data_IF_024759848657
#
_entry.id   IF_024759848657
#
_cell.length_a   1.000
_cell.length_b   1.000
_cell.length_c   1.000
_cell.angle_alpha   90.00
_cell.angle_beta   90.00
_cell.angle_gamma   90.00
#
_symmetry.space_group_name_H-M   'P 1'
#
loop_
_entity.id
_entity.type
_entity.pdbx_description
1 polymer ?
#
# COMPACT_ATOMS: atom_id res chain seq x y z
N UNK A 1 3.27 -17.41 2.39
CA UNK A 1 1.69 -16.78 2.69
C UNK A 1 0.81 -16.99 1.92
N UNK A 2 -0.29 -17.36 2.85
CA UNK A 2 -1.26 -17.15 1.50
C UNK A 2 -1.99 -15.63 0.97
N UNK A 3 -2.31 -15.65 -0.20
CA UNK A 3 -2.29 -13.74 -0.27
C UNK A 3 -3.91 -13.80 0.94
N UNK A 4 -3.87 -12.43 1.03
CA UNK A 4 -4.69 -11.97 1.94
C UNK A 4 -4.51 -12.29 3.60
N UNK A 5 -3.52 -12.54 3.93
CA UNK A 5 -2.91 -12.78 4.74
C UNK A 5 -1.66 -11.50 5.28
N UNK A 6 -1.62 -10.95 6.81
CA UNK A 6 -0.63 -9.74 7.13
C UNK A 6 0.45 -10.40 7.87
N UNK A 7 1.20 -9.51 7.86
CA UNK A 7 2.24 -9.62 8.94
C UNK A 7 2.58 -8.29 9.36
N UNK A 8 2.86 -8.20 10.81
CA UNK A 8 3.01 -6.52 11.25
C UNK A 8 4.52 -6.90 11.61
N UNK A 9 5.69 -6.10 11.34
CA UNK A 9 6.76 -5.88 11.71
C UNK A 9 6.81 -4.87 12.49
N UNK A 10 7.91 -4.78 13.77
CA UNK A 10 8.47 -3.42 14.47
C UNK A 10 9.66 -3.46 13.87
N UNK A 11 10.03 -2.55 13.09
CA UNK A 11 11.60 -1.70 12.51
C UNK A 11 11.72 -1.28 13.98
N UNK A 12 13.47 -1.29 14.12
CA UNK A 12 14.02 -0.75 15.25
C UNK A 12 14.35 1.06 14.86
N UNK A 13 14.85 1.21 15.64
CA UNK A 13 15.01 3.31 15.03
C UNK A 13 16.48 3.30 14.26
N UNK A 14 15.64 3.54 13.06
CA UNK A 14 16.43 3.41 11.60
C UNK A 14 16.87 5.02 11.12
N UNK A 15 17.94 5.13 10.35
CA UNK A 15 18.08 6.58 10.08
C UNK A 15 17.43 6.82 8.61
N UNK A 16 16.44 7.41 8.28
CA UNK A 16 15.87 7.72 7.42
C UNK A 16 17.46 9.19 6.85
N UNK A 17 17.55 9.18 5.39
CA UNK A 17 18.13 10.27 5.14
C UNK A 17 17.38 10.42 3.93
N UNK A 18 17.68 11.90 3.02
CA UNK A 18 17.09 12.36 1.77
C UNK A 18 18.12 13.14 1.59
N UNK A 19 18.41 13.09 0.02
CA UNK A 19 18.83 14.20 -0.62
C UNK A 19 18.26 14.62 -2.50
N UNK A 20 17.89 16.43 -1.88
CA UNK A 20 17.33 16.54 -2.96
C UNK A 20 18.07 16.47 -4.37
N UNK A 21 17.42 15.79 -5.42
CA UNK A 21 18.30 15.77 -6.68
C UNK A 21 17.76 16.71 -7.82
N UNK A 22 16.63 17.31 -7.82
CA UNK A 22 15.83 18.35 -8.41
C UNK A 22 14.61 18.59 -7.56
N UNK A 23 14.51 20.10 -8.23
CA UNK A 23 13.03 20.88 -7.67
C UNK A 23 12.12 19.65 -6.83
N UNK A 24 11.64 19.26 -7.92
CA UNK A 24 10.94 18.08 -7.02
C UNK A 24 11.27 16.79 -6.88
N UNK A 25 12.42 16.15 -7.32
CA UNK A 25 12.68 15.03 -6.59
C UNK A 25 13.94 14.37 -5.66
N UNK A 26 13.37 13.82 -4.87
CA UNK A 26 14.42 13.36 -3.84
C UNK A 26 14.97 12.18 -3.79
N UNK A 27 16.03 11.69 -3.30
CA UNK A 27 16.43 10.50 -3.42
C UNK A 27 16.18 10.33 -1.74
N UNK A 28 15.88 9.01 -2.19
CA UNK A 28 15.48 8.80 -0.04
C UNK A 28 16.47 7.32 -0.29
N UNK A 29 17.03 7.36 1.33
CA UNK A 29 18.09 6.38 1.79
C UNK A 29 17.39 5.86 3.23
N UNK A 30 17.41 4.10 3.45
CA UNK A 30 16.26 3.95 5.01
C UNK A 30 16.84 2.76 5.05
N UNK A 31 17.90 2.30 6.13
CA UNK A 31 18.62 1.20 6.95
C UNK A 31 17.87 0.69 8.21
N UNK A 32 17.70 -0.12 8.28
CA UNK A 32 17.69 -0.65 9.90
C UNK A 32 17.28 -1.93 9.79
N UNK A 33 17.54 -2.82 10.89
CA UNK A 33 16.84 -4.31 11.37
C UNK A 33 15.44 -4.18 11.45
N UNK A 34 14.78 -5.00 11.24
CA UNK A 34 13.63 -5.16 11.42
C UNK A 34 13.02 -6.52 12.18
N UNK A 35 12.08 -6.61 12.88
CA UNK A 35 11.35 -7.97 13.87
C UNK A 35 10.18 -8.42 13.65
N UNK A 36 9.74 -9.47 13.45
CA UNK A 36 8.61 -9.94 13.37
C UNK A 36 7.85 -9.57 14.76
N UNK A 37 6.30 -9.20 14.74
CA UNK A 37 5.58 -9.14 16.42
C UNK A 37 5.64 -10.16 16.81
N UNK A 38 5.12 -11.25 16.32
CA UNK A 38 4.68 -12.74 16.83
C UNK A 38 5.85 -13.77 16.15
N UNK A 39 6.05 -14.57 16.76
CA UNK A 39 6.98 -15.97 17.03
C UNK A 39 6.46 -16.43 15.48
N UNK A 40 7.74 -16.88 14.57
CA UNK A 40 7.60 -17.63 13.59
C UNK A 40 6.81 -19.09 13.58
N UNK A 41 5.83 -19.88 13.03
CA UNK A 41 5.40 -21.58 13.10
C UNK A 41 7.19 -21.83 12.90
N UNK A 42 6.68 -23.18 13.62
CA UNK A 42 7.77 -23.73 13.40
C UNK A 42 7.76 -24.61 11.66
N UNK A 43 9.24 -24.58 11.17
CA UNK A 43 9.23 -25.12 9.89
C UNK A 43 8.87 -24.09 8.83
N UNK A 44 8.18 -22.91 9.06
CA UNK A 44 7.82 -21.61 8.49
C UNK A 44 8.78 -20.75 8.07
N UNK A 45 8.71 -20.11 7.05
CA UNK A 45 9.92 -18.79 6.69
C UNK A 45 10.96 -19.17 5.68
N UNK A 46 11.64 -18.49 5.42
CA UNK A 46 12.51 -18.25 4.65
C UNK A 46 14.05 -18.69 5.38
N UNK A 47 14.64 -19.44 4.70
CA UNK A 47 15.86 -20.04 5.37
C UNK A 47 17.06 -18.97 5.58
N UNK A 48 17.47 -19.00 6.71
CA UNK A 48 18.69 -17.94 6.92
C UNK A 48 19.38 -17.76 5.81
N UNK A 49 20.16 -16.53 5.75
CA UNK A 49 20.68 -16.04 4.40
C UNK A 49 19.83 -15.98 3.39
N UNK A 50 18.89 -16.17 2.93
CA UNK A 50 17.88 -15.64 2.10
C UNK A 50 17.87 -13.68 1.64
N UNK A 51 17.92 -13.84 0.57
CA UNK A 51 17.89 -12.39 0.44
C UNK A 51 16.22 -12.24 -0.81
N UNK A 52 16.27 -11.10 -0.83
CA UNK A 52 14.72 -10.67 -1.30
C UNK A 52 14.87 -9.39 -1.84
N UNK A 53 14.59 -9.31 -3.37
CA UNK A 53 15.07 -7.87 -3.85
C UNK A 53 13.09 -7.55 -3.73
N UNK A 54 12.84 -6.20 -3.29
CA UNK A 54 11.33 -5.95 -3.25
C UNK A 54 11.22 -4.77 -4.06
N UNK A 55 10.67 -3.92 -5.24
CA UNK A 55 10.50 -2.89 -5.58
C UNK A 55 8.72 -2.42 -4.75
N UNK A 56 9.45 -1.41 -4.51
CA UNK A 56 7.93 -0.45 -3.21
C UNK A 56 7.12 0.92 -4.21
N UNK A 57 5.45 0.66 -4.13
CA UNK A 57 5.34 1.95 -5.13
C UNK A 57 4.45 2.27 -3.71
N UNK A 58 4.77 4.15 -3.10
CA UNK A 58 4.23 4.02 -2.29
C UNK A 58 3.58 5.95 -2.34
N UNK A 59 2.45 6.01 -1.50
CA UNK A 59 2.69 7.68 -1.28
C UNK A 59 2.76 7.54 0.22
N UNK A 60 4.07 9.10 0.23
CA UNK A 60 4.04 9.08 2.00
C UNK A 60 3.42 10.62 1.77
N UNK A 61 2.60 10.37 2.95
CA UNK A 61 1.18 11.40 3.18
C UNK A 61 2.50 12.23 4.92
N UNK A 62 2.56 13.94 5.19
CA UNK A 62 3.62 14.03 6.04
C UNK A 62 2.68 15.41 6.42
N UNK A 63 2.74 15.63 7.71
CA UNK A 63 2.33 16.89 8.39
C UNK A 63 2.98 17.11 9.51
N UNK A 64 3.36 18.21 9.49
CA UNK A 64 3.84 19.37 10.29
C UNK A 64 3.28 19.41 11.58
N UNK A 65 3.57 19.14 12.68
CA UNK A 65 2.66 19.23 13.95
C UNK A 65 3.45 19.67 14.47
N UNK A 66 4.70 20.47 14.78
CA UNK A 66 5.46 21.67 15.38
C UNK A 66 6.89 21.63 14.91
N UNK A 67 7.40 22.48 15.54
CA UNK A 67 8.66 23.18 14.94
C UNK A 67 9.40 21.73 14.14
N UNK A 68 9.69 20.39 15.16
CA UNK A 68 10.62 19.70 14.89
C UNK A 68 10.10 18.67 14.46
N UNK A 69 8.25 17.91 15.08
CA UNK A 69 8.08 17.04 14.74
C UNK A 69 6.88 16.83 13.42
N UNK A 70 7.46 15.87 12.73
CA UNK A 70 5.92 15.70 11.81
C UNK A 70 5.64 14.10 12.05
N UNK A 71 4.24 14.16 11.67
CA UNK A 71 3.16 12.37 11.11
C UNK A 71 4.04 12.44 9.96
N UNK A 72 4.14 10.96 9.76
CA UNK A 72 4.58 10.12 8.32
C UNK A 72 3.31 8.85 8.61
N UNK A 73 3.21 9.17 7.05
CA UNK A 73 2.27 7.64 6.93
C UNK A 73 2.94 7.33 5.48
N UNK A 74 3.38 5.53 5.30
CA UNK A 74 3.77 5.23 3.91
C UNK A 74 2.84 4.50 3.78
N UNK A 75 1.84 4.63 3.09
CA UNK A 75 0.72 3.37 1.85
C UNK A 75 1.14 3.40 0.84
N UNK A 76 1.00 1.80 -0.03
CA UNK A 76 1.51 1.31 -0.76
C UNK A 76 1.81 -0.05 -1.26
N UNK A 77 1.91 -0.60 -2.53
CA UNK A 77 2.56 -1.86 -2.75
C UNK A 77 3.70 -2.20 -2.86
N UNK A 78 4.17 -3.44 -2.44
CA UNK A 78 5.01 -4.30 -2.86
C UNK A 78 5.58 -5.62 -3.61
N UNK A 79 6.26 -4.94 -4.70
CA UNK A 79 6.30 -6.06 -5.75
C UNK A 79 7.97 -7.14 -5.39
N UNK A 80 7.89 -8.15 -5.30
CA UNK A 80 8.83 -8.95 -5.36
C UNK A 80 9.08 -8.81 -6.86
N UNK A 81 10.80 -8.71 -7.03
CA UNK A 81 11.47 -8.36 -7.98
C UNK A 81 12.32 -9.81 -8.28
N UNK A 82 12.87 -10.19 -7.34
CA UNK A 82 13.66 -11.66 -7.17
C UNK A 82 13.73 -11.90 -5.80
N UNK A 83 14.47 -12.56 -5.81
CA UNK A 83 14.81 -13.92 -4.17
C UNK A 83 16.10 -14.23 -5.19
N UNK A 84 16.72 -14.44 -3.64
CA UNK A 84 18.61 -15.04 -3.75
C UNK A 84 18.22 -16.33 -2.51
N UNK A 85 18.26 -17.37 -2.98
CA UNK A 85 17.85 -18.14 -2.23
C UNK A 85 19.57 -18.60 -1.18
N UNK A 86 19.53 -18.96 0.06
CA UNK A 86 20.16 -19.19 0.82
C UNK A 86 21.33 -19.83 0.11
N UNK A 87 22.78 -19.84 0.90
CA UNK A 87 23.70 -20.67 0.12
C UNK A 87 24.12 -20.14 -1.62
N UNK A 88 23.47 -19.87 -2.41
CA UNK A 88 23.19 -19.34 -3.82
C UNK A 88 24.00 -18.11 -4.22
N UNK A 89 24.39 -17.78 -5.16
CA UNK A 89 25.38 -16.80 -6.01
C UNK A 89 24.88 -16.03 -6.39
N UNK A 90 23.44 -16.36 -6.92
CA UNK A 90 23.25 -15.81 -7.98
C UNK A 90 21.56 -15.39 -7.85
N UNK A 91 21.13 -14.44 -8.17
CA UNK A 91 19.23 -13.72 -7.75
C UNK A 91 18.65 -15.09 -8.61
N UNK A 92 17.37 -15.48 -8.35
CA UNK A 92 16.27 -16.15 -9.11
C UNK A 92 16.54 -15.44 -10.15
N UNK A 93 16.35 -14.03 -11.02
CA UNK A 93 16.14 -13.83 -12.25
C UNK A 93 17.30 -12.75 -12.61
N UNK A 94 17.90 -12.89 -13.78
CA UNK A 94 18.80 -12.15 -13.88
C UNK A 94 18.35 -10.46 -14.32
N UNK A 95 19.17 -9.34 -14.14
CA UNK A 95 18.99 -7.95 -14.10
C UNK A 95 17.60 -7.34 -15.31
N UNK A 96 17.81 -7.91 -16.84
CA UNK A 96 17.46 -7.97 -17.59
C UNK A 96 15.94 -8.00 -17.68
N UNK A 97 15.93 -9.28 -17.23
CA UNK A 97 14.44 -10.15 -16.98
C UNK A 97 13.66 -9.55 -15.50
N UNK A 98 14.35 -8.69 -14.19
CA UNK A 98 14.27 -8.07 -13.15
C UNK A 98 13.42 -6.39 -14.08
N UNK A 99 14.35 -5.91 -14.60
CA UNK A 99 13.61 -4.78 -15.60
C UNK A 99 12.93 -5.00 -16.73
N UNK A 100 12.48 -6.06 -16.96
CA UNK A 100 11.26 -6.06 -18.10
C UNK A 100 10.25 -6.37 -17.20
N UNK A 101 10.23 -7.25 -16.04
CA UNK A 101 9.11 -7.46 -15.56
C UNK A 101 8.78 -6.39 -14.33
N UNK A 102 9.35 -5.39 -14.14
CA UNK A 102 8.90 -4.42 -13.45
C UNK A 102 8.52 -3.21 -14.35
N UNK A 103 9.18 -3.00 -15.63
CA UNK A 103 8.63 -2.34 -16.60
C UNK A 103 6.91 -3.14 -16.90
N UNK A 104 6.96 -3.84 -17.36
CA UNK A 104 5.35 -4.59 -17.75
C UNK A 104 4.37 -3.85 -16.38
N UNK A 105 4.71 -4.30 -15.49
CA UNK A 105 4.23 -3.99 -14.24
C UNK A 105 3.98 -2.55 -13.84
N UNK A 106 4.51 -1.79 -14.06
CA UNK A 106 4.60 -0.16 -13.94
C UNK A 106 3.38 0.33 -15.50
N UNK A 107 3.49 -0.28 -16.46
CA UNK A 107 2.96 -0.33 -17.71
C UNK A 107 1.22 -0.10 -17.27
N UNK A 108 1.43 -1.63 -16.55
CA UNK A 108 0.37 -1.86 -16.23
C UNK A 108 -0.41 -1.19 -15.09
N UNK A 109 -0.47 -0.50 -14.10
CA UNK A 109 -0.56 0.50 -13.60
C UNK A 109 -0.67 1.71 -13.50
N UNK A 110 -0.02 2.46 -14.63
CA UNK A 110 -0.28 3.16 -15.43
C UNK A 110 -1.77 3.36 -15.96
N UNK A 111 -1.80 2.08 -16.41
CA UNK A 111 -3.40 1.79 -17.62
C UNK A 111 -4.32 2.08 -16.71
N UNK A 112 -4.06 1.58 -15.30
CA UNK A 112 -5.39 1.59 -14.25
C UNK A 112 -5.20 3.16 -13.92
N UNK A 113 -4.28 4.00 -13.61
CA UNK A 113 -4.21 5.29 -13.01
C UNK A 113 -4.82 6.07 -14.07
N UNK A 114 -4.93 5.65 -15.18
CA UNK A 114 -5.45 6.25 -15.90
C UNK A 114 -7.08 5.93 -16.52
N UNK A 115 -7.48 5.13 -15.83
CA UNK A 115 -8.89 4.44 -16.10
C UNK A 115 -9.97 4.80 -14.72
N UNK A 116 -9.70 4.54 -13.44
CA UNK A 116 -10.32 4.23 -12.35
C UNK A 116 -10.06 4.80 -11.26
N UNK A 117 -11.51 6.13 -11.20
CA UNK A 117 -10.88 6.46 -9.59
C UNK A 117 -12.73 6.72 -9.64
N UNK A 118 -13.33 5.89 -8.41
CA UNK A 118 -15.04 6.57 -8.15
C UNK A 118 -15.01 8.05 -7.89
N UNK A 119 -15.67 8.48 -8.06
CA UNK A 119 -16.25 10.26 -7.34
C UNK A 119 -16.65 9.68 -6.25
N UNK A 120 -16.80 10.23 -5.16
CA UNK A 120 -17.47 10.27 -3.77
C UNK A 120 -18.19 11.32 -3.61
N UNK A 121 -19.15 11.31 -3.12
CA UNK A 121 -20.03 12.74 -3.08
C UNK A 121 -21.20 12.44 -2.02
N UNK A 122 -21.25 12.78 -0.72
CA UNK A 122 -21.99 12.85 0.33
C UNK A 122 -21.97 13.43 1.30
N UNK A 123 -23.39 13.30 2.20
CA UNK A 123 -23.27 13.98 3.55
C UNK A 123 -23.26 12.98 4.81
N UNK A 124 -22.57 13.44 5.57
CA UNK A 124 -22.44 12.51 6.97
C UNK A 124 -22.34 13.94 8.07
N UNK A 125 -23.24 13.30 9.01
CA UNK A 125 -22.84 14.29 10.33
C UNK A 125 -23.36 15.58 10.02
N UNK A 126 -24.10 16.45 9.36
CA UNK A 126 -24.11 17.54 9.00
C UNK A 126 -22.69 17.99 7.69
N UNK A 127 -21.70 17.38 7.32
CA UNK A 127 -20.64 17.74 6.72
C UNK A 127 -20.74 16.81 5.68
N UNK A 128 -20.63 17.42 4.58
CA UNK A 128 -20.20 17.37 3.18
C UNK A 128 -18.92 16.71 3.19
N UNK A 129 -18.84 15.46 2.26
CA UNK A 129 -17.29 14.83 1.75
C UNK A 129 -17.59 14.93 0.41
N UNK A 130 -16.40 15.07 -0.09
CA UNK A 130 -15.96 15.40 -1.70
C UNK A 130 -14.51 14.38 -1.56
N UNK A 131 -14.89 13.17 -2.77
CA UNK A 131 -13.13 12.65 -2.74
C UNK A 131 -13.33 11.40 -3.60
N UNK A 132 -12.41 10.72 -3.61
CA UNK A 132 -12.54 8.90 -4.73
C UNK A 132 -11.93 8.15 -3.63
N UNK A 133 -12.73 7.14 -4.42
CA UNK A 133 -12.22 6.06 -4.00
C UNK A 133 -11.33 5.22 -5.11
N UNK A 134 -10.03 4.92 -5.07
CA UNK A 134 -9.20 4.48 -6.45
C UNK A 134 -9.10 3.14 -5.87
N UNK A 135 -9.25 1.91 -6.80
CA UNK A 135 -9.29 1.37 -6.74
C UNK A 135 -8.07 0.67 -6.54
N UNK A 136 -7.81 -0.86 -5.89
CA UNK A 136 -6.28 -1.62 -5.25
C UNK A 136 -6.17 -2.37 -6.67
N UNK A 137 -5.53 -2.65 -7.77
CA UNK A 137 -5.70 -3.49 -8.35
C UNK A 137 -5.34 -5.14 -7.99
N UNK A 138 -4.26 -4.92 -7.01
CA UNK A 138 -4.45 -6.63 -6.56
C UNK A 138 -5.54 -7.15 -5.47
N UNK A 139 -6.71 -6.47 -5.30
CA UNK A 139 -7.96 -6.79 -5.07
C UNK A 139 -8.69 -7.02 -5.93
N UNK A 140 -8.51 -6.85 -7.02
CA UNK A 140 -9.58 -7.51 -7.71
C UNK A 140 -9.39 -9.21 -7.79
N UNK A 141 -11.09 -9.37 -7.91
CA UNK A 141 -11.16 -10.64 -7.79
C UNK A 141 -11.48 -11.82 -9.23
N UNK A 142 -11.17 -10.82 -10.64
CA UNK A 142 -11.75 -11.45 -11.76
C UNK A 142 -13.34 -10.59 -11.98
N UNK A 143 -14.18 -10.47 -10.89
CA UNK A 143 -14.96 -9.46 -11.02
C UNK A 143 -15.05 -8.23 -10.21
N UNK A 144 -14.93 -8.06 -9.28
CA UNK A 144 -14.57 -6.70 -8.82
C UNK A 144 -13.50 -6.50 -7.83
N UNK A 145 -13.24 -5.07 -7.85
CA UNK A 145 -11.77 -4.69 -6.68
C UNK A 145 -12.47 -4.60 -5.13
N UNK A 146 -12.17 -5.17 -4.28
CA UNK A 146 -12.64 -5.89 -3.10
C UNK A 146 -11.61 -4.62 -1.56
N UNK A 147 -10.81 -3.58 -2.75
CA UNK A 147 -10.07 -3.02 -1.76
C UNK A 147 -10.16 -1.57 -2.19
N UNK A 148 -9.84 -0.20 -1.78
CA UNK A 148 -10.01 1.29 -2.24
C UNK A 148 -9.23 1.94 -1.45
N UNK A 149 -8.12 2.72 -2.23
CA UNK A 149 -7.51 4.27 -1.20
C UNK A 149 -8.79 4.92 -1.20
N UNK A 150 -9.07 5.33 -0.31
CA UNK A 150 -10.03 6.24 0.36
C UNK A 150 -9.46 7.82 0.53
N UNK A 151 -9.54 9.09 -0.45
CA UNK A 151 -9.21 10.10 -0.28
C UNK A 151 -10.89 11.09 0.31
N UNK A 152 -10.82 11.95 1.15
CA UNK A 152 -12.09 12.71 1.34
C UNK A 152 -11.34 13.78 1.38
N UNK A 153 -12.06 15.10 0.72
CA UNK A 153 -11.74 16.40 1.07
C UNK A 153 -10.11 16.56 0.65
N UNK A 154 -10.05 16.45 0.06
CA UNK A 154 -8.18 16.24 -0.26
C UNK A 154 -7.54 15.02 0.51
N UNK A 155 -7.69 14.62 1.51
CA UNK A 155 -6.86 14.22 2.47
C UNK A 155 -7.14 12.15 2.20
N UNK A 156 -6.34 11.55 2.84
CA UNK A 156 -6.39 10.17 2.50
C UNK A 156 -6.57 10.09 4.02
N UNK A 157 -7.86 9.18 3.74
CA UNK A 157 -8.22 8.64 4.75
C UNK A 157 -8.30 7.03 5.23
N UNK A 158 -7.76 6.42 4.17
CA UNK A 158 -7.50 4.40 4.79
C UNK A 158 -7.39 3.92 3.59
N UNK A 159 -7.41 2.57 3.91
CA UNK A 159 -8.25 1.59 2.49
C UNK A 159 -8.80 0.98 3.04
N UNK A 160 -10.47 1.23 2.44
CA UNK A 160 -11.33 0.22 2.36
C UNK A 160 -11.48 -0.98 1.59
N UNK A 161 -11.97 -2.07 2.46
CA UNK A 161 -11.79 -3.30 2.06
C UNK A 161 -13.19 -4.01 2.41
N UNK A 162 -13.63 -4.77 1.22
CA UNK A 162 -15.09 -5.45 0.98
C UNK A 162 -14.64 -6.59 2.01
N UNK A 163 -15.37 -6.87 2.98
CA UNK A 163 -15.13 -8.64 3.31
C UNK A 163 -16.42 -9.31 3.29
N UNK A 164 -16.30 -10.61 3.93
CA UNK A 164 -17.53 -11.50 3.79
C UNK A 164 -18.49 -10.93 4.93
N UNK A 165 -17.88 -10.33 5.96
CA UNK A 165 -18.83 -9.55 7.32
C UNK A 165 -18.78 -8.12 6.73
N UNK A 166 -18.76 -7.64 5.48
CA UNK A 166 -18.92 -5.91 5.53
C UNK A 166 -17.69 -5.60 5.12
N UNK A 167 -17.64 -3.66 5.17
CA UNK A 167 -16.62 -3.18 4.38
C UNK A 167 -15.75 -3.15 5.87
N UNK A 168 -14.49 -3.01 6.06
CA UNK A 168 -14.12 -2.43 7.03
C UNK A 168 -12.36 -1.39 6.45
N UNK A 169 -12.03 -0.23 7.02
CA UNK A 169 -10.90 0.41 6.98
C UNK A 169 -9.51 0.21 7.85
N UNK A 170 -8.83 0.47 7.35
CA UNK A 170 -7.27 -0.45 8.40
C UNK A 170 -7.07 1.40 9.12
N UNK A 171 -7.61 2.34 9.02
CA UNK A 171 -7.38 3.96 10.28
C UNK A 171 -8.36 3.47 11.33
N UNK A 172 -8.36 4.27 12.05
CA UNK A 172 -9.26 4.06 13.37
C UNK A 172 -10.30 5.63 12.77
N UNK A 173 -10.75 4.76 11.43
CA UNK A 173 -12.07 5.62 11.27
C UNK A 173 -13.16 5.44 11.64
N UNK A 174 -14.32 6.19 12.17
CA UNK A 174 -15.57 6.31 12.78
C UNK A 174 -16.21 5.25 12.10
N UNK A 175 -16.71 3.93 12.41
CA UNK A 175 -17.47 2.99 11.69
C UNK A 175 -18.61 3.66 11.07
N UNK A 176 -19.12 4.44 11.40
CA UNK A 176 -20.64 5.39 10.86
C UNK A 176 -20.08 6.00 9.14
N UNK A 177 -19.08 6.92 9.42
CA UNK A 177 -18.19 7.08 8.11
C UNK A 177 -18.28 6.19 7.30
N UNK A 178 -17.19 4.77 7.99
CA UNK A 178 -16.68 3.57 6.87
C UNK A 178 -18.30 2.88 5.93
N UNK A 179 -19.37 3.25 6.84
CA UNK A 179 -20.73 2.40 6.22
C UNK A 179 -20.26 3.63 5.30
N UNK A 180 -20.98 4.82 5.42
CA UNK A 180 -20.97 6.00 4.40
C UNK A 180 -20.69 5.61 3.17
N UNK A 181 -19.18 5.67 3.22
CA UNK A 181 -18.35 5.58 1.78
C UNK A 181 -18.67 3.75 1.51
N UNK A 182 -18.88 3.59 2.57
CA UNK A 182 -19.55 1.69 1.65
C UNK A 182 -20.83 2.01 1.48
N UNK A 183 -21.50 2.80 0.93
CA UNK A 183 -23.40 2.89 0.24
C UNK A 183 -22.84 3.42 -1.20
N UNK A 184 -22.24 4.52 -0.51
CA UNK A 184 -21.50 5.17 -2.38
C UNK A 184 -20.50 4.12 -3.04
N UNK A 185 -19.85 3.64 -2.37
CA UNK A 185 -19.01 2.24 -3.36
C UNK A 185 -19.99 1.67 -4.05
N UNK A 186 -20.95 1.29 -3.13
CA UNK A 186 -21.90 -0.18 -4.03
C UNK A 186 -22.73 0.80 -5.27
N UNK A 187 -23.41 1.75 -4.98
CA UNK A 187 -24.12 2.41 -5.71
C UNK A 187 -23.11 2.93 -7.29
N UNK A 188 -22.06 2.97 -7.35
CA UNK A 188 -21.11 2.76 -8.37
C UNK A 188 -20.83 1.86 -9.04
N UNK A 189 -20.85 0.60 -8.18
CA UNK A 189 -20.77 -1.20 -8.88
C UNK A 189 -22.02 -1.54 -10.05
N UNK A 190 -23.27 -0.74 -9.75
CA UNK A 190 -24.61 -0.71 -10.52
C UNK A 190 -24.74 -0.32 -11.68
N UNK A 191 -23.81 0.92 -12.01
CA UNK A 191 -23.66 1.93 -12.62
C UNK A 191 -22.69 1.47 -14.39
#
# INVERSE_FOLDING_TARGET
>A
MKVGRTHTWNYDKGRWQETKISPEVWRIFYSVKKRRVGKAPAGSGAKVGTGYHWFILAHQNVQKLNADDYSTILSGIKLKIAHKTAGKKSWSAGASQQRKGLISFLKDFIRQLQKQVISLSFEHEDKAYHGEAIPIEESFDGENYTHFYITLNGDYTGIIRALKSGWKMDSNTNPSLVKAIAENLKEHEQS
#
